data_IF_915295849474
#
_entry.id   IF_915295849474
#
_cell.length_a   1.000
_cell.length_b   1.000
_cell.length_c   1.000
_cell.angle_alpha   90.00
_cell.angle_beta   90.00
_cell.angle_gamma   90.00
#
_symmetry.space_group_name_H-M   'P 1'
#
loop_
_entity.id
_entity.type
_entity.pdbx_description
1 polymer ?
#
# COMPACT_ATOMS: atom_id res chain seq x y z
N UNK A 1 12.72 -26.87 -14.49
CA UNK A 1 13.65 -25.71 -14.50
C UNK A 1 12.92 -24.73 -13.41
N UNK A 2 13.35 -24.11 -12.52
CA UNK A 2 12.74 -23.54 -11.42
C UNK A 2 12.89 -22.12 -11.47
N UNK A 3 12.09 -21.18 -12.58
CA UNK A 3 12.68 -20.07 -13.01
C UNK A 3 12.08 -19.28 -12.18
N UNK A 4 12.63 -19.25 -10.84
CA UNK A 4 12.07 -18.11 -9.59
C UNK A 4 12.45 -16.39 -10.62
N UNK A 5 11.39 -16.03 -11.60
CA UNK A 5 11.51 -14.65 -12.05
C UNK A 5 11.19 -13.87 -11.21
N UNK A 6 12.10 -13.14 -10.05
CA UNK A 6 12.16 -12.15 -9.69
C UNK A 6 11.37 -11.40 -9.51
N UNK A 7 10.26 -11.06 -8.18
CA UNK A 7 9.85 -10.11 -8.19
C UNK A 7 10.87 -8.58 -8.17
N UNK A 8 10.23 -7.71 -8.73
CA UNK A 8 11.28 -6.42 -9.24
C UNK A 8 11.70 -5.86 -7.85
N UNK A 9 12.82 -5.95 -7.17
CA UNK A 9 12.54 -4.96 -5.83
C UNK A 9 13.03 -3.71 -6.56
N UNK A 10 12.05 -2.89 -7.18
CA UNK A 10 12.01 -1.92 -8.43
C UNK A 10 12.37 -0.20 -7.07
N UNK A 11 11.60 -0.40 -5.65
CA UNK A 11 12.10 0.55 -4.89
C UNK A 11 12.28 0.00 -4.03
N UNK A 12 13.83 0.52 -3.17
CA UNK A 12 14.40 0.18 -2.18
C UNK A 12 13.26 1.05 -1.26
N UNK A 13 13.18 0.32 0.11
CA UNK A 13 12.91 0.19 1.23
C UNK A 13 12.54 1.49 1.84
N UNK A 14 13.53 2.27 1.37
CA UNK A 14 14.06 3.53 1.80
C UNK A 14 13.59 4.62 1.38
N UNK A 15 12.99 4.21 0.24
CA UNK A 15 12.36 5.38 -1.25
C UNK A 15 10.99 4.98 -0.81
N UNK A 16 10.12 4.33 -0.13
CA UNK A 16 8.86 3.86 0.06
C UNK A 16 9.03 4.65 1.37
N UNK A 17 9.42 4.59 2.65
CA UNK A 17 9.38 5.12 3.74
C UNK A 17 9.41 6.88 3.31
N UNK A 18 10.63 7.25 2.44
CA UNK A 18 10.47 8.40 2.40
C UNK A 18 9.32 9.02 1.44
N UNK A 19 8.60 8.47 0.89
CA UNK A 19 7.33 8.72 0.27
C UNK A 19 6.14 8.88 0.65
N UNK A 20 5.70 7.76 2.08
CA UNK A 20 4.82 7.53 2.70
C UNK A 20 5.65 8.27 4.04
N UNK A 21 6.39 9.16 4.43
CA UNK A 21 7.16 9.96 5.37
C UNK A 21 6.55 11.36 4.54
N UNK A 22 6.43 11.63 3.54
CA UNK A 22 6.74 12.85 2.79
C UNK A 22 5.61 13.06 2.64
N UNK A 23 4.49 12.36 1.86
CA UNK A 23 2.77 11.93 1.65
C UNK A 23 1.97 12.45 3.18
N UNK A 24 2.61 11.60 4.09
CA UNK A 24 1.79 11.66 5.46
C UNK A 24 2.28 13.25 6.46
N UNK A 25 3.41 14.07 6.07
CA UNK A 25 3.99 15.16 6.69
C UNK A 25 3.20 15.97 5.56
N UNK A 26 3.02 15.82 4.56
CA UNK A 26 2.30 17.11 3.47
C UNK A 26 0.43 17.11 3.86
N UNK A 27 0.16 16.39 4.43
CA UNK A 27 -1.11 16.13 5.02
C UNK A 27 -1.21 16.60 6.09
N UNK A 28 -0.23 17.03 7.15
CA UNK A 28 -0.38 17.55 8.31
C UNK A 28 -0.22 16.38 9.34
N UNK A 29 0.44 15.27 9.09
CA UNK A 29 0.54 14.14 9.85
C UNK A 29 2.07 13.86 10.57
N UNK A 30 2.24 14.37 11.58
CA UNK A 30 3.98 13.88 11.97
C UNK A 30 3.92 12.95 12.57
N UNK A 31 4.58 11.46 11.90
CA UNK A 31 4.73 10.44 12.20
C UNK A 31 5.49 10.17 13.16
N UNK A 32 6.01 11.21 14.18
CA UNK A 32 7.13 10.59 15.31
C UNK A 32 6.12 11.01 16.39
N UNK A 33 5.47 12.34 16.23
CA UNK A 33 4.68 12.77 17.04
C UNK A 33 3.07 11.79 17.24
N UNK A 34 2.71 11.31 15.84
CA UNK A 34 1.57 10.45 15.94
C UNK A 34 1.99 8.76 16.35
N UNK A 35 2.58 8.21 16.31
CA UNK A 35 3.12 7.10 16.73
C UNK A 35 3.59 6.63 18.27
N UNK A 36 3.63 8.12 19.01
CA UNK A 36 3.73 8.26 20.40
C UNK A 36 2.60 8.68 21.26
N UNK A 37 1.49 8.79 20.23
CA UNK A 37 0.51 9.57 20.69
C UNK A 37 -1.05 8.24 20.65
N UNK A 38 -0.74 7.64 20.07
CA UNK A 38 -1.86 6.58 19.64
C UNK A 38 -1.41 5.38 20.44
N UNK A 39 -3.09 4.59 20.83
CA UNK A 39 -3.07 3.49 21.59
C UNK A 39 -2.83 2.58 21.42
N UNK A 40 -2.91 1.50 21.82
CA UNK A 40 -2.51 0.21 20.61
C UNK A 40 -3.25 -0.21 19.99
N UNK A 41 -5.09 0.05 20.86
CA UNK A 41 -6.09 -0.18 20.05
C UNK A 41 -6.38 1.08 18.65
N UNK A 42 -6.15 1.86 18.60
CA UNK A 42 -5.77 2.76 17.50
C UNK A 42 -4.78 2.81 16.44
N UNK A 43 -3.30 1.78 16.85
CA UNK A 43 -2.64 1.47 16.38
C UNK A 43 -3.32 0.19 15.46
N UNK A 44 -4.02 -0.47 15.75
CA UNK A 44 -4.52 -1.80 15.23
C UNK A 44 -5.88 -1.41 14.01
N UNK A 45 -6.74 -0.32 14.73
CA UNK A 45 -7.30 -0.08 13.62
C UNK A 45 -6.92 0.68 12.63
N UNK A 46 -5.46 1.65 12.35
CA UNK A 46 -5.26 2.09 11.46
C UNK A 46 -4.12 1.04 10.71
N UNK A 47 -3.97 -0.05 11.27
CA UNK A 47 -3.23 -1.39 10.42
C UNK A 47 -4.47 -2.50 9.97
N UNK A 48 -5.25 -2.40 9.90
CA UNK A 48 -6.36 -2.85 9.55
C UNK A 48 -7.01 -2.16 7.93
N UNK A 49 -7.29 -0.57 8.60
CA UNK A 49 -7.41 0.38 7.21
C UNK A 49 -6.48 -0.14 6.43
N UNK A 50 -5.32 0.22 6.39
CA UNK A 50 -3.77 0.19 5.73
C UNK A 50 -4.19 -1.74 4.88
N UNK A 51 -4.88 -2.53 5.82
CA UNK A 51 -4.66 -3.58 5.34
C UNK A 51 -5.89 -4.22 3.96
N UNK A 52 -6.58 -3.57 4.37
CA UNK A 52 -8.29 -3.31 3.49
C UNK A 52 -7.93 -2.23 2.21
N UNK A 53 -7.74 -1.16 2.63
CA UNK A 53 -7.00 -0.40 1.65
C UNK A 53 -5.97 -1.32 0.40
N UNK A 54 -4.83 -1.89 0.98
CA UNK A 54 -3.75 -3.02 0.06
C UNK A 54 -5.19 -3.77 -0.37
N UNK A 55 -5.83 -4.44 -0.11
CA UNK A 55 -6.60 -5.33 -0.72
C UNK A 55 -7.75 -5.00 -1.81
N UNK A 56 -8.12 -3.64 -1.40
CA UNK A 56 -8.84 -2.92 -2.69
C UNK A 56 -8.07 -2.24 -3.74
N UNK A 57 -6.73 -2.00 -3.53
CA UNK A 57 -5.59 -1.93 -4.45
C UNK A 57 -5.11 -3.09 -5.51
N UNK A 58 -5.15 -4.18 -4.90
CA UNK A 58 -4.81 -5.27 -5.40
C UNK A 58 -5.73 -6.08 -6.06
N UNK A 59 -7.07 -5.69 -5.75
CA UNK A 59 -8.40 -6.06 -6.48
C UNK A 59 -8.12 -5.33 -7.65
N UNK A 60 -7.82 -4.04 -7.86
CA UNK A 60 -7.73 -3.14 -8.88
C UNK A 60 -7.10 -4.00 -9.63
N UNK A 61 -6.02 -3.57 -9.29
CA UNK A 61 -4.80 -4.09 -10.11
C UNK A 61 -5.28 -5.54 -10.61
N UNK A 62 -5.67 -6.47 -9.81
CA UNK A 62 -5.56 -7.83 -10.15
C UNK A 62 -7.36 -7.78 -11.08
N UNK A 63 -8.19 -7.08 -11.53
CA UNK A 63 -9.12 -6.59 -12.56
C UNK A 63 -8.33 -6.63 -14.19
N UNK A 64 -8.01 -7.51 -15.06
CA UNK A 64 -7.62 -8.11 -15.98
C UNK A 64 -8.45 -6.71 -17.02
N UNK A 65 -8.38 -6.15 -17.94
CA UNK A 65 -8.95 -5.44 -19.05
C UNK A 65 -9.78 -6.48 -19.55
N UNK A 66 -11.38 -5.65 -19.30
CA UNK A 66 -12.38 -6.12 -19.89
C UNK A 66 -12.48 -5.95 -21.57
N UNK A 67 -11.80 -6.76 -21.80
CA UNK A 67 -11.68 -7.11 -23.45
C UNK A 67 -13.24 -7.04 -23.88
N UNK A 68 -13.93 -5.87 -23.86
CA UNK A 68 -15.16 -5.87 -24.62
C UNK A 68 -14.91 -6.88 -25.99
N UNK A 69 -15.35 -8.33 -26.10
CA UNK A 69 -15.77 -8.98 -26.64
C UNK A 69 -17.52 -8.94 -26.89
N UNK A 70 -17.79 -8.25 -27.56
CA UNK A 70 -19.04 -7.80 -27.95
C UNK A 70 -18.82 -8.90 -29.05
N UNK A 71 -20.12 -9.55 -29.35
CA UNK A 71 -20.69 -10.77 -30.36
C UNK A 71 -20.07 -12.28 -30.29
N UNK A 72 -20.94 -13.13 -30.08
CA UNK A 72 -22.17 -13.46 -31.18
C UNK A 72 -23.11 -13.98 -30.41
#
# INVERSE_FOLDING_TARGET
MSDSSKNPKILSDKVIDLLVSTTLQKNGVNIEKAKSKLSDEQKKMFKDLVEDLTKQVDSFMKKPPVDKKESK
#
